data_IF_416094528685
#
_entry.id   IF_416094528685
#
_cell.length_a   1.000
_cell.length_b   1.000
_cell.length_c   1.000
_cell.angle_alpha   90.00
_cell.angle_beta   90.00
_cell.angle_gamma   90.00
#
_symmetry.space_group_name_H-M   'P 1'
#
loop_
_entity.id
_entity.type
_entity.pdbx_description
1 polymer ?
#
# COMPACT_ATOMS: atom_id res chain seq x y z
N UNK A 1 -5.50 -3.91 -2.21
CA UNK A 1 -6.92 -3.86 -1.23
C UNK A 1 -6.16 -2.24 -0.50
N UNK A 2 -6.89 -0.94 -0.47
CA UNK A 2 -6.59 -0.83 0.91
C UNK A 2 -7.10 -0.87 2.26
N UNK A 3 -6.17 -1.59 3.41
CA UNK A 3 -7.19 -1.69 4.70
C UNK A 3 -7.19 -0.47 5.65
N UNK A 4 -7.91 -0.28 6.47
CA UNK A 4 -8.08 0.26 7.83
C UNK A 4 -8.11 1.88 7.28
N UNK A 5 -9.47 2.03 6.85
CA UNK A 5 -9.45 3.65 6.17
C UNK A 5 -8.36 4.32 5.02
N UNK A 6 -8.32 3.16 4.11
CA UNK A 6 -7.57 3.35 3.35
C UNK A 6 -6.03 3.39 3.28
N UNK A 7 -5.47 3.51 4.30
CA UNK A 7 -4.23 3.89 4.95
C UNK A 7 -2.92 2.64 5.31
N UNK A 8 -3.21 1.20 5.04
CA UNK A 8 -2.94 0.40 4.55
C UNK A 8 -2.41 -0.26 3.62
N UNK A 9 -1.97 -0.85 3.08
CA UNK A 9 -1.47 -2.04 2.20
C UNK A 9 -0.96 -2.84 2.43
N UNK A 10 -1.06 -4.26 1.76
CA UNK A 10 -0.16 -5.33 1.41
C UNK A 10 1.03 -5.31 0.45
N UNK A 11 1.94 -5.65 0.94
CA UNK A 11 3.42 -5.40 0.00
C UNK A 11 3.46 -6.70 0.12
N UNK A 12 4.08 -7.34 -1.05
CA UNK A 12 5.25 -8.15 -1.28
C UNK A 12 6.45 -8.06 -0.56
N UNK A 13 7.00 -8.84 0.36
CA UNK A 13 8.13 -8.89 1.30
C UNK A 13 9.32 -8.54 0.36
N UNK A 14 9.22 -9.10 -0.88
CA UNK A 14 10.81 -9.14 -1.67
C UNK A 14 11.00 -7.67 -2.49
N UNK A 15 9.64 -7.38 -2.92
CA UNK A 15 9.73 -5.98 -3.65
C UNK A 15 9.17 -4.99 -3.77
N UNK A 16 8.36 -4.92 -2.09
CA UNK A 16 7.23 -3.79 -1.66
C UNK A 16 6.40 -3.27 -2.68
N UNK A 17 6.03 -4.39 -3.78
CA UNK A 17 4.85 -3.86 -4.89
C UNK A 17 3.72 -4.69 -4.11
N UNK A 18 2.65 -4.01 -3.68
CA UNK A 18 1.04 -4.22 -3.27
C UNK A 18 0.65 -5.64 -4.15
N UNK A 19 -0.02 -6.30 -3.11
CA UNK A 19 -0.54 -7.39 -3.81
C UNK A 19 -1.96 -7.11 -4.30
N UNK A 20 -2.44 -8.40 -5.08
CA UNK A 20 -3.60 -8.39 -5.64
C UNK A 20 -4.16 -9.69 -4.90
N UNK A 21 -5.62 -9.68 -4.86
CA UNK A 21 -6.10 -10.68 -4.54
C UNK A 21 -7.06 -10.05 -3.21
N UNK A 22 -7.92 -10.73 -2.59
CA UNK A 22 -8.25 -11.04 -1.09
C UNK A 22 -8.34 -12.21 -0.39
N UNK A 23 -8.50 -11.47 1.16
CA UNK A 23 -8.26 -12.39 2.54
C UNK A 23 -6.71 -13.85 2.33
N UNK A 24 -6.67 -14.64 1.71
CA UNK A 24 -5.61 -15.97 2.21
C UNK A 24 -5.34 -15.83 0.70
N UNK A 25 -5.61 -15.45 -0.93
CA UNK A 25 -4.83 -15.09 -1.63
C UNK A 25 -4.32 -14.18 -2.67
N UNK A 26 -3.43 -13.37 -1.50
CA UNK A 26 -2.95 -12.51 -1.80
C UNK A 26 -1.70 -12.80 -2.58
N UNK A 27 -1.35 -12.43 -3.72
CA UNK A 27 -0.64 -12.21 -5.21
C UNK A 27 0.43 -11.48 -5.63
N UNK A 28 1.45 -11.76 -5.65
CA UNK A 28 2.40 -10.34 -6.15
C UNK A 28 2.63 -10.39 -7.64
N UNK A 29 2.12 -10.34 -8.76
CA UNK A 29 2.38 -9.66 -9.68
C UNK A 29 3.50 -9.63 -10.46
N UNK A 30 4.52 -9.28 -10.09
CA UNK A 30 6.29 -8.66 -10.18
C UNK A 30 6.87 -9.88 -9.84
N UNK A 31 6.64 -10.79 -8.73
CA UNK A 31 7.56 -11.91 -8.23
C UNK A 31 6.82 -13.09 -8.30
N UNK A 32 5.44 -13.03 -9.46
CA UNK A 32 4.98 -14.55 -9.24
C UNK A 32 4.69 -15.31 -8.25
N UNK A 33 4.51 -15.06 -7.31
CA UNK A 33 4.36 -15.66 -6.44
C UNK A 33 3.17 -15.30 -5.41
N UNK A 34 2.86 -16.04 -4.46
CA UNK A 34 2.00 -16.34 -3.81
C UNK A 34 2.16 -15.48 -1.98
N UNK A 35 1.63 -14.62 -1.36
CA UNK A 35 2.07 -14.08 -0.19
C UNK A 35 1.13 -14.51 1.04
N UNK A 36 2.11 -15.37 1.97
CA UNK A 36 1.10 -16.27 2.89
C UNK A 36 1.15 -15.36 4.06
N UNK A 37 1.95 -14.36 4.32
CA UNK A 37 2.13 -13.52 5.45
C UNK A 37 2.37 -12.35 5.10
N UNK A 38 1.82 -11.25 4.64
CA UNK A 38 1.70 -9.85 4.50
C UNK A 38 2.07 -9.24 5.84
N UNK A 39 3.03 -8.30 5.95
CA UNK A 39 3.26 -7.50 6.84
C UNK A 39 2.42 -5.79 6.33
N UNK A 40 1.10 -5.71 6.70
CA UNK A 40 0.52 -4.27 6.41
C UNK A 40 1.45 -3.28 6.91
N UNK A 41 2.03 -2.05 5.64
CA UNK A 41 2.46 -1.08 5.81
C UNK A 41 1.84 0.24 5.29
N UNK A 42 2.13 1.16 5.96
CA UNK A 42 1.47 2.64 6.33
C UNK A 42 1.49 3.50 4.50
N UNK A 43 0.00 3.66 3.75
CA UNK A 43 0.55 4.35 2.24
C UNK A 43 -0.68 5.52 2.81
N UNK A 44 -0.39 6.55 3.59
CA UNK A 44 -1.22 7.90 3.35
C UNK A 44 -1.53 8.87 2.64
N UNK A 45 -2.34 8.79 2.26
CA UNK A 45 -2.83 10.13 0.68
C UNK A 45 -3.66 11.07 1.93
N UNK A 46 -2.43 12.53 1.66
CA UNK A 46 -2.38 13.37 2.55
C UNK A 46 -2.72 14.48 1.39
N UNK A 47 -4.20 15.27 1.31
CA UNK A 47 -4.39 16.38 0.60
C UNK A 47 -4.41 17.56 1.50
N UNK A 48 -3.17 18.65 0.85
CA UNK A 48 -3.08 19.61 1.43
C UNK A 48 -3.73 20.88 1.06
N UNK A 49 -4.23 22.06 1.22
CA UNK A 49 -4.57 22.88 0.71
C UNK A 49 -4.61 24.03 1.24
N UNK A 50 -4.31 25.31 0.25
CA UNK A 50 -3.54 26.30 0.72
C UNK A 50 -4.28 27.64 -0.33
N UNK A 51 -3.87 28.61 -0.05
CA UNK A 51 -4.28 29.94 -0.83
C UNK A 51 -3.85 29.86 -2.19
N UNK A 52 -2.88 29.07 -2.80
CA UNK A 52 -2.47 28.61 -4.16
C UNK A 52 -2.99 27.43 -4.95
N UNK A 53 -3.53 26.51 -4.16
CA UNK A 53 -4.42 25.39 -4.77
C UNK A 53 -4.07 24.41 -3.24
N UNK A 54 -4.34 23.52 -3.95
CA UNK A 54 -4.52 21.90 -3.71
C UNK A 54 -3.24 20.88 -4.32
N UNK A 55 -2.66 20.15 -3.45
CA UNK A 55 -1.65 18.84 -3.34
C UNK A 55 -2.18 17.50 -2.91
N UNK A 56 -1.54 16.72 -3.50
CA UNK A 56 -1.91 15.28 -3.15
C UNK A 56 -0.50 14.82 -2.73
N UNK A 57 -0.32 14.39 -1.63
CA UNK A 57 1.07 13.79 -0.95
C UNK A 57 0.48 12.41 -1.10
N UNK A 58 1.62 11.18 -1.34
CA UNK A 58 1.53 10.35 -0.38
C UNK A 58 2.59 9.92 0.09
N UNK A 59 2.27 9.34 2.20
CA UNK A 59 3.61 9.61 2.43
C UNK A 59 3.77 7.48 2.81
N UNK A 60 4.73 6.91 2.92
CA UNK A 60 4.93 5.95 2.87
C UNK A 60 5.99 5.30 4.30
N UNK A 61 6.06 4.45 4.61
CA UNK A 61 6.57 3.89 6.12
C UNK A 61 7.93 3.44 5.39
N UNK A 62 9.16 3.79 6.39
CA UNK A 62 10.45 3.32 6.29
C UNK A 62 10.62 1.96 6.06
N UNK A 63 11.27 1.40 4.78
CA UNK A 63 11.91 0.20 4.66
C UNK A 63 13.02 -0.28 5.97
#
# INVERSE_FOLDING_TARGET
MLIKNGWLYLPCHRCSKKTAGEDSDLWCTKCETKVDMPIARFLVQIEVKDDTGSAVFVAVDKN
#
